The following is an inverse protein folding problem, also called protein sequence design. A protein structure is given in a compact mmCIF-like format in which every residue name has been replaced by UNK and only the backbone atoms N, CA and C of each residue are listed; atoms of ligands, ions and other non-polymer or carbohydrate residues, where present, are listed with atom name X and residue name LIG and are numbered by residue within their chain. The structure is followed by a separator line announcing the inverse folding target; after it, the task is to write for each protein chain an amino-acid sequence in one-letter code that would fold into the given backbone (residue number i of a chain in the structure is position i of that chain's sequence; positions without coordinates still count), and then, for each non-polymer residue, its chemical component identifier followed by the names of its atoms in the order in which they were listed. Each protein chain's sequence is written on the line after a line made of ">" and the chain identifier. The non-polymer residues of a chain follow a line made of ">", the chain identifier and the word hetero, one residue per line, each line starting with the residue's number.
data_IF_879413771558
#
_entry.id   IF_879413771558
#
_cell.length_a   1.000
_cell.length_b   1.000
_cell.length_c   1.000
_cell.angle_alpha   90.00
_cell.angle_beta   90.00
_cell.angle_gamma   90.00
#
_symmetry.space_group_name_H-M   'P 1'
#
loop_
_entity.id
_entity.type
_entity.pdbx_description
1 polymer ?
#
# COMPACT_ATOMS: atom_id res chain seq x y z
N UNK A 1 -16.42 -15.11 5.78
CA UNK A 1 -15.32 -14.34 5.25
C UNK A 1 -15.47 -13.73 4.81
N UNK A 2 -15.63 -11.89 5.34
CA UNK A 2 -15.68 -10.91 4.84
C UNK A 2 -14.16 -10.42 3.90
N UNK A 3 -15.15 -10.17 2.61
CA UNK A 3 -13.80 -10.04 0.89
C UNK A 3 -13.26 -8.47 1.44
N UNK A 4 -12.03 -8.76 1.85
CA UNK A 4 -11.04 -7.14 1.79
C UNK A 4 -11.83 -6.27 0.89
N UNK A 5 -11.91 -5.27 1.73
CA UNK A 5 -12.30 -3.85 0.99
C UNK A 5 -11.41 -3.59 0.29
N UNK A 6 -10.34 -3.82 0.00
CA UNK A 6 -8.77 -3.55 -0.91
C UNK A 6 -8.78 -4.36 -2.12
N UNK A 7 -8.18 -3.82 -2.96
CA UNK A 7 -7.71 -4.44 -4.32
C UNK A 7 -6.24 -5.86 -4.04
N UNK A 8 -6.41 -6.85 -4.81
CA UNK A 8 -5.24 -7.40 -4.85
C UNK A 8 -4.36 -7.01 -5.88
N UNK A 9 -2.96 -6.81 -5.03
CA UNK A 9 -2.43 -6.97 -5.84
C UNK A 9 -2.08 -7.42 -7.34
N UNK A 10 -1.40 -7.31 -8.88
CA UNK A 10 -1.11 -8.30 -9.82
C UNK A 10 -0.38 -8.71 -9.56
N UNK A 11 0.56 -9.41 -9.03
CA UNK A 11 1.32 -10.57 -8.90
C UNK A 11 2.14 -10.94 -10.11
N UNK A 12 1.42 -11.57 -11.26
CA UNK A 12 2.36 -11.91 -12.54
C UNK A 12 2.51 -10.39 -12.92
N UNK A 13 1.98 -8.96 -12.41
CA UNK A 13 2.65 -8.19 -13.44
C UNK A 13 3.63 -7.71 -12.56
N UNK A 14 3.94 -7.94 -11.70
CA UNK A 14 4.99 -7.32 -10.28
C UNK A 14 6.05 -8.02 -10.92
N UNK A 15 6.09 -9.40 -11.09
CA UNK A 15 7.15 -10.58 -11.26
C UNK A 15 7.76 -9.62 -12.38
N UNK A 16 7.66 -9.06 -13.35
CA UNK A 16 8.30 -8.73 -14.26
C UNK A 16 8.84 -7.62 -14.25
N UNK A 17 8.66 -6.48 -13.21
CA UNK A 17 9.54 -5.57 -12.57
C UNK A 17 11.14 -5.90 -12.13
N UNK A 18 11.24 -7.44 -11.61
CA UNK A 18 12.67 -8.08 -11.58
C UNK A 18 13.03 -8.60 -12.62
N UNK A 19 12.32 -9.30 -13.66
CA UNK A 19 12.76 -9.79 -14.95
C UNK A 19 13.24 -8.60 -15.81
N UNK A 20 13.49 -7.13 -15.97
CA UNK A 20 14.14 -6.84 -16.64
C UNK A 20 15.38 -6.63 -16.81
N UNK A 21 16.21 -6.64 -18.01
CA UNK A 21 17.59 -6.89 -17.65
C UNK A 21 18.31 -5.20 -17.85
N UNK A 22 17.34 -4.55 -18.03
CA UNK A 22 18.17 -2.84 -18.20
C UNK A 22 16.88 -2.83 -16.59
N UNK A 23 17.77 -2.81 -15.67
CA UNK A 23 17.63 -2.21 -14.24
C UNK A 23 18.17 -1.33 -13.95
N UNK A 24 17.46 -0.24 -14.58
CA UNK A 24 17.18 1.74 -15.01
C UNK A 24 16.13 1.87 -13.89
N UNK A 25 16.25 3.09 -13.34
CA UNK A 25 15.14 4.03 -12.45
C UNK A 25 14.22 3.98 -13.25
N UNK A 26 12.82 3.22 -12.15
CA UNK A 26 11.61 3.70 -12.31
C UNK A 26 10.75 4.76 -11.79
N UNK A 27 9.60 5.17 -12.58
CA UNK A 27 8.64 5.56 -11.82
C UNK A 27 7.69 4.82 -11.27
N UNK A 28 7.15 4.92 -9.71
CA UNK A 28 6.04 3.98 -9.29
C UNK A 28 5.27 5.30 -9.20
N UNK A 29 4.01 5.44 -9.92
CA UNK A 29 2.91 6.52 -9.67
C UNK A 29 1.68 6.14 -8.83
N UNK A 30 1.79 6.23 -7.84
CA UNK A 30 0.81 5.77 -6.61
C UNK A 30 -0.76 7.18 -6.99
N UNK A 31 -1.70 6.32 -7.54
CA UNK A 31 -3.07 6.66 -7.16
C UNK A 31 -4.12 6.66 -6.29
N UNK A 32 -4.28 7.31 -5.05
CA UNK A 32 -4.42 7.17 -3.68
C UNK A 32 -6.12 7.46 -3.91
N UNK A 33 -6.86 6.72 -3.27
CA UNK A 33 -8.11 6.93 -2.87
C UNK A 33 -8.43 6.53 -0.63
N UNK A 34 -8.29 7.73 -0.42
CA UNK A 34 -8.70 7.06 1.38
C UNK A 34 -9.56 6.83 1.88
N UNK A 35 -9.69 6.17 3.03
CA UNK A 35 -10.96 6.01 3.50
C UNK A 35 -11.18 7.23 4.54
N UNK A 36 -12.22 7.19 5.01
CA UNK A 36 -12.32 8.21 6.02
C UNK A 36 -12.70 7.56 7.63
N UNK A 37 -12.33 6.23 7.35
CA UNK A 37 -11.94 5.78 8.80
C UNK A 37 -11.31 4.45 8.26
N UNK A 38 -9.60 4.50 8.71
CA UNK A 38 -9.08 3.06 8.05
C UNK A 38 -9.35 1.71 8.87
N UNK A 39 -9.31 0.98 8.21
CA UNK A 39 -9.57 -0.48 9.04
C UNK A 39 -8.87 -1.49 9.07
N UNK A 40 -8.19 -1.63 10.54
CA UNK A 40 -7.56 -2.26 11.05
C UNK A 40 -7.84 -3.18 11.19
N UNK A 41 -7.24 -4.74 10.79
CA UNK A 41 -7.97 -6.22 10.82
C UNK A 41 -6.64 -6.48 11.94
N UNK A 42 -6.29 -6.32 12.76
CA UNK A 42 -5.31 -6.90 13.97
C UNK A 42 -5.94 -6.34 15.54
N UNK A 43 -6.94 -5.59 15.64
CA UNK A 43 -8.07 -5.68 16.81
C UNK A 43 -7.45 -4.32 17.42
N UNK A 44 -6.76 -3.50 17.19
CA UNK A 44 -6.67 -2.33 17.77
C UNK A 44 -7.41 -1.05 17.62
N UNK A 45 -7.65 -0.36 19.31
CA UNK A 45 -8.75 0.41 19.54
C UNK A 45 -8.06 1.35 18.86
N UNK A 46 -7.95 2.05 17.49
CA UNK A 46 -7.46 2.70 17.00
C UNK A 46 -8.52 3.58 15.87
N UNK A 47 -9.16 4.90 15.73
CA UNK A 47 -10.06 5.16 15.01
C UNK A 47 -9.24 6.99 14.21
N UNK A 48 -8.48 6.02 13.06
CA UNK A 48 -8.07 7.19 12.76
C UNK A 48 -8.25 7.55 11.03
N UNK A 49 -7.95 8.60 10.49
CA UNK A 49 -8.29 8.66 9.11
C UNK A 49 -7.19 7.28 8.02
N UNK A 50 -7.88 7.45 6.63
CA UNK A 50 -7.29 5.85 6.34
C UNK A 50 -5.62 7.18 5.37
N UNK A 51 -5.71 8.14 5.40
CA UNK A 51 -4.51 9.25 5.33
C UNK A 51 -3.43 9.27 6.60
N UNK A 52 -4.05 9.48 7.29
CA UNK A 52 -3.06 9.40 9.11
C UNK A 52 -2.15 7.70 9.10
N UNK A 53 -3.64 6.99 8.77
CA UNK A 53 -2.71 5.90 8.75
C UNK A 53 -1.88 5.50 7.44
N UNK A 54 -1.82 5.83 6.40
CA UNK A 54 -0.87 6.01 5.27
C UNK A 54 0.47 6.49 5.40
N UNK A 55 0.22 7.54 6.28
CA UNK A 55 1.28 8.62 6.81
C UNK A 55 2.22 7.75 7.92
N UNK A 56 1.67 6.89 8.56
CA UNK A 56 2.23 6.34 9.81
C UNK A 56 2.94 5.06 9.04
N UNK A 57 2.73 4.85 7.62
CA UNK A 57 4.04 3.60 6.95
C UNK A 57 4.52 4.53 6.06
N UNK A 58 4.05 5.75 6.00
CA UNK A 58 5.67 6.51 5.02
C UNK A 58 7.21 6.26 5.82
N UNK A 59 7.78 5.42 4.51
CA UNK A 59 9.69 5.26 5.24
C UNK A 59 10.44 6.71 5.61
N UNK A 60 9.67 7.76 5.57
CA UNK A 60 10.59 8.73 5.85
C UNK A 60 11.15 8.80 7.75
N UNK A 61 11.16 8.17 8.20
CA UNK A 61 12.17 7.71 9.57
C UNK A 61 13.05 7.51 9.39
N UNK A 62 14.04 7.28 10.20
CA UNK A 62 15.93 6.14 9.74
C UNK A 62 15.53 5.35 9.78
N UNK A 63 16.08 4.50 8.42
CA UNK A 63 16.08 3.30 8.48
C UNK A 63 16.75 2.12 9.60
#
# INVERSE_FOLDING_TARGET
>A
MSMPRYGKPNLSYVSTWFADPNDKPMWALNLMKYRPIADYQDGRDLSISGADADLLYNPTGPL
#
